data_IF_453393204276
#
_entry.id   IF_453393204276
#
_cell.length_a   1.000
_cell.length_b   1.000
_cell.length_c   1.000
_cell.angle_alpha   90.00
_cell.angle_beta   90.00
_cell.angle_gamma   90.00
#
_symmetry.space_group_name_H-M   'P 1'
#
loop_
_entity.id
_entity.type
_entity.pdbx_description
1 polymer ?
#
# COMPACT_ATOMS: atom_id res chain seq x y z
N UNK A 1 -3.59 44.13 -19.81
CA UNK A 1 -2.61 43.28 -20.29
C UNK A 1 -2.73 41.63 -20.50
N UNK A 2 -2.45 40.66 -20.90
CA UNK A 2 -2.96 39.32 -20.42
C UNK A 2 -1.56 38.63 -20.55
N UNK A 3 -0.51 38.67 -19.36
CA UNK A 3 0.95 37.95 -19.89
C UNK A 3 0.70 36.70 -18.81
N UNK A 4 0.36 36.25 -18.08
CA UNK A 4 0.02 34.89 -17.23
C UNK A 4 -0.74 33.88 -17.36
N UNK A 5 -1.53 33.66 -18.13
CA UNK A 5 -2.25 32.65 -18.47
C UNK A 5 -1.18 31.79 -19.47
N UNK A 6 -0.05 32.48 -20.35
CA UNK A 6 0.62 31.88 -21.26
C UNK A 6 1.63 30.89 -20.51
N UNK A 7 2.36 31.68 -19.82
CA UNK A 7 3.09 30.98 -18.76
C UNK A 7 2.97 29.93 -18.11
N UNK A 8 1.66 30.36 -17.19
CA UNK A 8 1.34 29.22 -16.56
C UNK A 8 0.78 27.49 -17.33
N UNK A 9 -0.01 27.71 -18.88
CA UNK A 9 0.28 26.58 -19.55
C UNK A 9 1.05 25.65 -20.45
N UNK A 10 2.31 26.71 -20.48
CA UNK A 10 3.87 26.43 -20.60
C UNK A 10 4.12 25.44 -19.60
N UNK A 11 4.08 26.03 -18.40
CA UNK A 11 4.82 25.42 -16.91
C UNK A 11 4.03 24.13 -16.60
N UNK A 12 2.86 23.44 -16.90
CA UNK A 12 1.70 22.40 -16.78
C UNK A 12 2.03 21.92 -17.86
N UNK A 13 2.13 21.96 -19.35
CA UNK A 13 2.54 20.92 -20.23
C UNK A 13 4.00 20.22 -19.71
N UNK A 14 5.18 21.40 -19.87
CA UNK A 14 6.38 20.73 -19.33
C UNK A 14 6.50 20.12 -18.00
N UNK A 15 6.06 20.52 -17.32
CA UNK A 15 5.03 18.94 -15.88
C UNK A 15 4.70 17.88 -16.47
N UNK A 16 3.95 18.16 -17.03
CA UNK A 16 3.41 16.85 -17.74
C UNK A 16 4.01 15.55 -18.57
N UNK A 17 5.16 17.05 -19.19
CA UNK A 17 5.74 15.77 -20.24
C UNK A 17 7.00 15.30 -19.56
N UNK A 18 7.64 15.98 -18.23
CA UNK A 18 8.81 15.36 -17.45
C UNK A 18 7.80 14.34 -16.89
N UNK A 19 6.80 14.60 -16.34
CA UNK A 19 6.15 13.57 -15.62
C UNK A 19 5.88 11.88 -16.43
N UNK A 20 5.47 12.07 -17.55
CA UNK A 20 5.45 11.10 -18.46
C UNK A 20 7.18 10.37 -18.95
N UNK A 21 8.02 11.13 -18.91
CA UNK A 21 9.37 10.58 -19.17
C UNK A 21 10.04 10.42 -18.24
N UNK A 22 9.26 10.09 -17.16
CA UNK A 22 9.61 9.86 -15.74
C UNK A 22 9.29 8.38 -15.48
N UNK A 23 8.18 7.68 -16.41
CA UNK A 23 7.77 6.53 -16.70
C UNK A 23 8.58 5.87 -17.49
N UNK A 24 8.90 6.00 -18.42
CA UNK A 24 9.52 5.84 -19.83
C UNK A 24 10.62 5.10 -18.93
N UNK A 25 11.68 5.53 -17.89
CA UNK A 25 12.51 4.93 -17.12
C UNK A 25 12.11 3.72 -16.31
N UNK A 26 11.58 2.60 -16.79
CA UNK A 26 11.29 1.68 -15.77
C UNK A 26 12.69 1.69 -14.38
N UNK A 27 13.98 1.28 -14.93
CA UNK A 27 14.54 1.17 -13.70
C UNK A 27 14.84 2.16 -12.95
N UNK A 28 14.78 3.46 -13.00
CA UNK A 28 14.40 4.77 -12.09
C UNK A 28 13.38 4.90 -11.18
N UNK A 29 12.01 4.72 -12.20
CA UNK A 29 11.29 4.73 -11.38
C UNK A 29 11.03 2.79 -10.25
N UNK A 30 11.65 2.05 -10.63
CA UNK A 30 11.48 0.82 -9.59
C UNK A 30 12.76 1.26 -8.61
N UNK A 31 13.66 2.12 -8.69
CA UNK A 31 15.07 2.33 -7.89
C UNK A 31 13.92 3.70 -6.79
N UNK A 32 12.82 4.60 -7.67
CA UNK A 32 12.96 5.59 -6.44
C UNK A 32 11.74 4.61 -5.43
N UNK A 33 10.55 3.96 -6.34
CA UNK A 33 9.49 3.84 -5.35
C UNK A 33 9.25 2.14 -5.18
N UNK A 34 10.07 1.69 -5.48
CA UNK A 34 9.67 -0.31 -5.54
C UNK A 34 9.78 -0.41 -3.72
N UNK A 35 10.29 0.50 -2.75
CA UNK A 35 10.09 0.30 -1.50
C UNK A 35 9.14 0.74 -0.88
N UNK A 36 8.32 1.46 -1.29
CA UNK A 36 7.37 2.28 -0.86
C UNK A 36 6.01 1.47 -1.12
N UNK A 37 6.40 0.92 -2.21
CA UNK A 37 5.26 -0.02 -2.96
C UNK A 37 5.45 -1.89 -2.10
N UNK A 38 6.63 -2.19 -1.95
CA UNK A 38 6.78 -3.23 -1.27
C UNK A 38 6.51 -3.15 0.02
N UNK A 39 6.62 -2.20 0.75
CA UNK A 39 6.11 -2.03 2.11
C UNK A 39 4.38 -2.10 1.85
N UNK A 40 3.76 -1.20 1.54
CA UNK A 40 2.40 -1.54 1.36
C UNK A 40 1.76 -2.47 1.31
N UNK A 41 2.43 -3.63 -0.05
CA UNK A 41 1.98 -4.98 -0.23
C UNK A 41 2.10 -5.67 1.27
N UNK A 42 3.62 -5.58 1.41
CA UNK A 42 3.94 -6.56 2.23
C UNK A 42 3.25 -6.28 3.73
N UNK A 43 2.72 -5.28 4.41
CA UNK A 43 1.95 -5.12 4.94
C UNK A 43 0.04 -5.08 4.82
N UNK A 44 -0.20 -5.25 3.90
CA UNK A 44 -0.96 -5.47 3.32
C UNK A 44 -1.79 -7.34 3.23
N UNK A 45 -0.62 -7.49 3.30
CA UNK A 45 -0.63 -9.12 2.92
C UNK A 45 0.51 -10.14 3.36
N UNK A 46 0.27 -11.13 4.68
CA UNK A 46 0.69 -11.31 5.38
C UNK A 46 1.48 -13.20 4.69
N UNK A 47 2.32 -12.68 3.90
CA UNK A 47 3.14 -13.57 2.50
C UNK A 47 4.16 -12.81 2.12
N UNK A 48 5.59 -12.88 2.52
CA UNK A 48 6.29 -12.25 2.13
C UNK A 48 6.56 -12.38 0.73
N UNK A 49 6.99 -13.75 0.20
CA UNK A 49 7.23 -13.99 -1.18
C UNK A 49 6.22 -13.65 -2.61
N UNK A 50 5.10 -13.56 -1.60
CA UNK A 50 3.87 -13.22 -2.25
C UNK A 50 3.87 -11.58 -2.63
N UNK A 51 4.52 -10.77 -1.65
CA UNK A 51 4.73 -9.67 -1.61
C UNK A 51 5.51 -9.38 -2.46
N UNK A 52 7.19 -9.80 -2.47
CA UNK A 52 7.55 -9.49 -3.68
C UNK A 52 7.28 -9.69 -4.99
N UNK A 53 6.40 -10.46 -5.16
CA UNK A 53 5.69 -11.03 -6.53
C UNK A 53 4.68 -9.71 -7.09
N UNK A 54 4.07 -9.50 -5.89
CA UNK A 54 2.92 -8.67 -6.46
C UNK A 54 3.81 -7.14 -6.45
N UNK A 55 4.70 -7.01 -5.75
CA UNK A 55 5.43 -5.59 -6.37
C UNK A 55 5.98 -5.46 -7.72
N UNK A 56 6.42 -6.69 -8.24
CA UNK A 56 6.81 -7.11 -9.18
C UNK A 56 5.65 -6.77 -10.52
N UNK A 57 4.65 -6.90 -10.44
CA UNK A 57 3.46 -7.35 -10.86
C UNK A 57 3.49 -5.72 -11.00
N UNK A 58 3.01 -4.91 -10.08
CA UNK A 58 2.72 -3.73 -10.32
C UNK A 58 3.67 -2.57 -10.63
N UNK A 59 5.13 -2.90 -11.01
CA UNK A 59 6.32 -1.80 -11.95
C UNK A 59 5.39 -2.82 -13.24
N UNK A 60 4.82 -4.04 -13.49
CA UNK A 60 5.27 -4.19 -14.84
C UNK A 60 3.78 -4.05 -15.74
N UNK A 61 2.83 -3.88 -14.67
CA UNK A 61 1.74 -3.50 -14.97
C UNK A 61 1.95 -1.65 -15.27
N UNK A 62 2.88 -1.16 -14.46
CA UNK A 62 2.96 0.22 -14.21
C UNK A 62 3.76 0.83 -15.93
N UNK A 63 4.32 0.01 -16.22
CA UNK A 63 5.01 0.01 -17.25
C UNK A 63 4.42 -0.41 -19.16
N UNK A 64 3.79 -1.35 -18.63
CA UNK A 64 2.49 -1.29 -19.78
C UNK A 64 1.32 -0.65 -20.13
N UNK A 65 1.17 0.09 -18.58
CA UNK A 65 -0.36 1.23 -18.85
C UNK A 65 0.38 2.39 -18.49
N UNK A 66 1.66 2.76 -18.91
CA UNK A 66 2.24 4.24 -18.48
C UNK A 66 1.32 5.10 -19.67
N UNK A 67 1.35 4.53 -20.72
CA UNK A 67 0.80 5.72 -21.65
C UNK A 67 -0.46 6.18 -21.37
N UNK A 68 -1.08 5.25 -20.51
CA UNK A 68 -2.97 6.02 -19.84
C UNK A 68 -2.96 6.85 -18.55
N UNK A 69 -1.49 6.75 -18.56
CA UNK A 69 -1.47 7.92 -17.00
C UNK A 69 -1.83 9.35 -17.44
N UNK A 70 -2.66 10.23 -17.16
CA UNK A 70 -2.95 11.38 -17.18
C UNK A 70 -2.50 12.46 -16.58
N UNK A 71 -1.79 12.09 -15.63
CA UNK A 71 -0.52 13.67 -14.55
C UNK A 71 -1.92 13.74 -13.55
N UNK A 72 -3.28 13.44 -13.48
CA UNK A 72 -3.94 13.97 -12.62
C UNK A 72 -3.53 13.23 -10.72
N UNK A 73 -2.62 12.77 -10.86
CA UNK A 73 -2.14 12.10 -9.40
C UNK A 73 -0.63 12.10 -9.88
N UNK A 74 0.14 12.35 -8.43
CA UNK A 74 1.40 11.81 -8.86
C UNK A 74 1.96 10.33 -8.78
N UNK A 75 2.90 10.02 -9.31
CA UNK A 75 3.42 8.89 -9.94
C UNK A 75 3.20 8.13 -9.15
N UNK A 76 3.64 8.21 -7.68
CA UNK A 76 3.37 7.75 -6.46
C UNK A 76 2.02 7.20 -5.65
N UNK A 77 0.96 8.21 -6.09
CA UNK A 77 0.15 7.82 -6.01
C UNK A 77 -0.92 6.68 -6.86
N UNK A 78 -0.46 6.59 -8.58
CA UNK A 78 -1.06 6.13 -9.39
C UNK A 78 -0.06 4.77 -9.05
N UNK A 79 1.04 4.45 -8.75
CA UNK A 79 1.67 3.15 -8.59
C UNK A 79 0.62 2.72 -7.50
N UNK A 80 0.50 3.59 -6.78
CA UNK A 80 -0.35 2.86 -5.50
C UNK A 80 -2.29 2.65 -4.98
N UNK A 81 -2.29 3.16 -6.33
CA UNK A 81 -3.50 2.68 -7.19
C UNK A 81 -3.47 1.22 -7.73
N UNK A 82 -2.53 1.05 -8.49
CA UNK A 82 -2.36 -0.38 -9.30
C UNK A 82 -1.80 -1.31 -8.06
N UNK A 83 -0.97 -1.02 -7.23
CA UNK A 83 -0.30 -1.86 -5.81
C UNK A 83 -2.25 -2.22 -5.45
N UNK A 84 -2.99 -1.26 -4.77
CA UNK A 84 -4.08 -1.86 -4.22
C UNK A 84 -5.20 -2.65 -4.93
N UNK A 85 -5.12 -2.42 -6.08
CA UNK A 85 -6.19 -3.30 -7.28
C UNK A 85 -5.06 -4.60 -7.10
N UNK A 86 -4.22 -4.84 -7.42
CA UNK A 86 -3.31 -6.25 -7.28
C UNK A 86 -3.55 -7.33 -5.82
N UNK A 87 -3.48 -5.81 -4.47
CA UNK A 87 -4.20 -6.94 -3.24
C UNK A 87 -4.99 -7.31 -3.38
N UNK A 88 -6.24 -6.55 -3.53
CA UNK A 88 -7.30 -6.49 -3.84
C UNK A 88 -7.92 -8.02 -4.57
N UNK A 89 -7.37 -8.22 -5.57
CA UNK A 89 -7.41 -9.29 -6.84
C UNK A 89 -6.92 -10.45 -6.65
N UNK A 90 -5.79 -10.55 -5.53
CA UNK A 90 -5.04 -11.52 -4.53
C UNK A 90 -6.03 -11.78 -3.70
N UNK A 91 -6.37 -10.99 -2.54
CA UNK A 91 -7.27 -11.22 -1.59
C UNK A 91 -8.67 -12.18 -1.91
N UNK A 92 -9.01 -11.11 -3.33
CA UNK A 92 -10.46 -11.95 -3.45
C UNK A 92 -10.10 -13.43 -3.98
N UNK A 93 -9.08 -13.58 -5.07
CA UNK A 93 -8.89 -14.57 -5.22
C UNK A 93 -8.39 -16.06 -4.49
N UNK A 94 -8.35 -15.78 -3.17
CA UNK A 94 -7.73 -16.62 -1.99
C UNK A 94 -8.87 -16.65 -0.98
N UNK A 95 -9.66 -15.56 -1.15
CA UNK A 95 -11.22 -16.20 -0.24
C UNK A 95 -12.04 -17.33 -1.20
N UNK A 96 -11.85 -16.75 -2.84
CA UNK A 96 -13.10 -18.08 -3.91
C UNK A 96 -11.91 -19.54 -3.70
N UNK A 97 -11.08 -19.63 -3.82
CA UNK A 97 -9.95 -20.68 -3.51
C UNK A 97 -10.71 -20.97 -1.91
N UNK A 98 -10.17 -20.38 -0.93
CA UNK A 98 -10.91 -20.78 0.29
C UNK A 98 -12.56 -21.82 0.49
N UNK A 99 -13.48 -20.77 -0.50
CA UNK A 99 -14.50 -21.28 -0.33
C UNK A 99 -14.65 -22.37 -1.10
N UNK A 100 -14.63 -22.85 -2.69
CA UNK A 100 -14.30 -23.72 -3.29
C UNK A 100 -13.84 -24.92 -2.37
N UNK A 101 -12.86 -24.62 -1.65
CA UNK A 101 -12.42 -25.66 -0.52
C UNK A 101 -12.91 -26.33 0.18
N UNK A 102 -13.41 -25.56 1.13
CA UNK A 102 -14.64 -25.37 2.06
C UNK A 102 -15.69 -26.73 1.82
N UNK A 103 -15.86 -26.01 0.55
CA UNK A 103 -17.12 -26.52 -0.10
C UNK A 103 -17.17 -27.90 -0.39
N UNK A 104 -15.63 -28.66 -0.44
CA UNK A 104 -14.94 -29.63 -0.62
C UNK A 104 -14.59 -30.24 0.30
N UNK A 105 -14.36 -29.80 1.73
CA UNK A 105 -14.06 -30.77 2.88
C UNK A 105 -14.58 -29.68 3.93
N UNK A 106 -15.16 -30.64 4.50
CA UNK A 106 -15.89 -30.09 5.70
C UNK A 106 -15.35 -30.92 6.68
N UNK A 107 -14.05 -30.59 6.71
CA UNK A 107 -12.99 -30.96 7.93
C UNK A 107 -11.58 -30.42 8.42
N UNK A 108 -11.45 -29.66 9.22
CA UNK A 108 -10.06 -29.45 9.83
C UNK A 108 -9.59 -27.92 9.05
N UNK A 109 -9.44 -26.50 9.62
CA UNK A 109 -9.13 -25.68 9.92
C UNK A 109 -8.00 -25.19 11.00
N UNK A 110 -7.33 -25.84 11.53
CA UNK A 110 -6.30 -24.95 12.19
C UNK A 110 -5.18 -24.53 11.66
N UNK A 111 -5.18 -23.63 11.94
CA UNK A 111 -3.44 -22.68 11.79
C UNK A 111 -3.17 -22.30 11.10
N UNK A 112 -3.15 -20.92 10.37
CA UNK A 112 -2.05 -20.55 9.33
C UNK A 112 -1.57 -18.88 9.90
N UNK A 113 -0.33 -19.21 10.64
CA UNK A 113 0.95 -18.19 11.10
C UNK A 113 1.84 -18.95 10.08
N UNK A 114 1.67 -17.33 9.11
CA UNK A 114 2.90 -17.03 7.85
C UNK A 114 3.86 -16.22 8.70
N UNK A 115 5.83 -17.00 8.43
CA UNK A 115 6.20 -16.14 9.09
C UNK A 115 6.71 -15.48 7.94
N UNK A 116 7.65 -14.10 8.42
CA UNK A 116 8.13 -13.25 7.87
C UNK A 116 9.38 -13.18 7.81
N UNK A 117 10.12 -13.51 6.70
CA UNK A 117 11.76 -13.85 6.82
C UNK A 117 12.51 -12.82 6.03
N UNK A 118 12.93 -11.82 7.00
CA UNK A 118 13.90 -10.57 6.45
C UNK A 118 15.02 -11.22 6.00
N UNK A 119 15.65 -10.81 4.88
CA UNK A 119 17.07 -10.78 4.23
C UNK A 119 17.72 -9.36 5.11
N UNK A 120 18.38 -9.43 5.51
CA UNK A 120 19.92 -8.00 5.82
C UNK A 120 19.42 -7.43 7.35
N UNK A 121 19.71 -7.52 8.45
CA UNK A 121 20.69 -6.95 9.40
C UNK A 121 21.38 -7.37 10.32
N UNK A 122 22.38 -6.73 11.26
CA UNK A 122 22.94 -7.70 12.47
C UNK A 122 21.70 -8.80 13.30
N UNK A 123 22.11 -9.63 13.56
CA UNK A 123 21.34 -10.98 14.26
C UNK A 123 20.16 -10.28 15.44
N UNK A 124 21.12 -9.52 15.99
CA UNK A 124 20.34 -9.06 17.46
C UNK A 124 19.45 -7.22 17.12
N UNK A 125 19.99 -7.21 16.20
CA UNK A 125 18.60 -5.72 15.37
C UNK A 125 18.15 -6.29 14.63
N UNK A 126 18.02 -7.15 14.11
CA UNK A 126 17.06 -7.73 13.07
C UNK A 126 16.12 -8.48 14.26
N UNK A 127 16.34 -8.76 15.35
CA UNK A 127 15.52 -9.55 16.31
C UNK A 127 14.34 -8.49 17.26
N UNK A 128 15.06 -7.80 17.91
CA UNK A 128 14.32 -6.37 18.25
C UNK A 128 13.38 -5.87 17.40
N UNK A 129 13.79 -5.96 15.77
CA UNK A 129 13.06 -5.41 14.71
C UNK A 129 11.60 -5.97 14.30
N UNK A 130 11.86 -7.51 14.22
CA UNK A 130 11.13 -8.10 14.43
C UNK A 130 10.35 -8.36 14.68
N UNK A 131 10.83 -8.39 16.46
CA UNK A 131 9.35 -8.26 17.37
C UNK A 131 8.11 -6.94 17.46
N UNK A 132 8.88 -5.67 17.01
CA UNK A 132 8.16 -4.76 16.83
C UNK A 132 7.66 -4.56 15.57
N UNK A 133 7.73 -5.40 14.11
CA UNK A 133 7.37 -5.55 13.05
C UNK A 133 6.62 -6.80 13.31
N UNK A 134 6.20 -7.67 13.91
CA UNK A 134 5.26 -9.00 14.37
C UNK A 134 4.34 -8.29 15.16
N UNK A 135 4.38 -7.27 16.26
CA UNK A 135 3.36 -6.67 16.84
C UNK A 135 2.55 -5.72 15.76
N UNK A 136 3.09 -5.06 15.16
CA UNK A 136 2.14 -4.15 14.03
C UNK A 136 1.49 -5.04 13.26
N UNK A 137 2.14 -6.28 12.65
CA UNK A 137 1.89 -7.30 11.48
C UNK A 137 0.65 -7.97 12.51
N UNK A 138 0.54 -8.48 13.44
CA UNK A 138 -0.50 -8.80 13.88
C UNK A 138 -1.57 -7.95 14.40
N UNK A 139 -1.38 -6.45 15.10
CA UNK A 139 -2.71 -5.54 15.06
C UNK A 139 -3.28 -5.57 13.70
N UNK A 140 -2.45 -5.05 12.47
CA UNK A 140 -2.98 -5.19 11.38
C UNK A 140 -3.87 -6.21 11.06
N UNK A 141 -3.44 -7.74 11.16
CA UNK A 141 -4.22 -8.33 10.89
C UNK A 141 -5.44 -8.92 11.36
N UNK A 142 -5.89 -7.98 12.42
CA UNK A 142 -7.13 -7.55 12.63
C UNK A 142 -8.71 -6.73 12.32
N UNK A 143 -7.41 -6.16 11.16
CA UNK A 143 -8.20 -5.01 10.36
C UNK A 143 -9.32 -5.37 9.28
N UNK A 144 -10.14 -5.45 8.65
CA UNK A 144 -10.64 -5.63 7.35
C UNK A 144 -9.59 -4.92 6.28
N UNK A 145 -9.59 -5.39 4.93
CA UNK A 145 -8.28 -5.36 3.91
C UNK A 145 -8.49 -3.72 3.85
N UNK A 146 -9.66 -3.18 3.82
CA UNK A 146 -9.78 -1.61 3.33
C UNK A 146 -9.23 -1.05 4.28
N UNK A 147 -9.46 -0.98 5.84
CA UNK A 147 -9.06 -0.85 6.53
C UNK A 147 -7.59 -0.44 6.95
N UNK A 148 -7.19 -2.07 6.79
CA UNK A 148 -5.59 -1.80 6.57
C UNK A 148 -5.14 -1.44 5.31
N UNK A 149 -5.43 -1.22 4.30
CA UNK A 149 -5.05 -0.01 3.23
C UNK A 149 -4.88 0.73 3.78
N UNK A 150 -5.99 1.75 4.28
CA UNK A 150 -5.74 2.95 4.49
C UNK A 150 -4.86 3.39 5.53
N UNK A 151 -4.92 2.33 7.01
CA UNK A 151 -3.91 2.37 7.95
C UNK A 151 -2.74 2.82 7.08
N UNK A 152 -2.17 1.58 5.95
CA UNK A 152 -1.09 1.50 5.94
C UNK A 152 -0.30 2.67 5.09
N UNK A 153 -1.45 3.20 4.42
CA UNK A 153 -0.90 4.74 3.44
C UNK A 153 -1.23 5.26 4.05
N UNK A 154 -1.82 6.06 5.10
CA UNK A 154 -1.62 6.46 6.21
C UNK A 154 -0.69 6.86 6.91
N UNK A 155 -0.18 6.05 7.88
CA UNK A 155 0.93 6.24 8.41
C UNK A 155 2.30 5.66 7.96
N UNK A 156 2.30 4.80 7.54
CA UNK A 156 3.36 4.46 7.08
C UNK A 156 3.74 4.61 5.41
N UNK A 157 3.23 5.30 4.62
CA UNK A 157 3.49 6.07 3.86
C UNK A 157 3.02 7.21 3.54
N UNK A 158 2.51 8.13 4.70
CA UNK A 158 2.65 8.83 4.69
C UNK A 158 1.28 9.96 4.25
N UNK A 159 0.86 9.49 3.19
CA UNK A 159 0.02 9.62 2.21
C UNK A 159 -1.69 10.60 2.58
N UNK A 160 -2.15 12.01 1.92
CA UNK A 160 -2.86 12.84 2.72
C UNK A 160 -4.18 11.65 2.44
N UNK A 161 -5.45 12.34 2.80
CA UNK A 161 -7.05 11.63 2.43
C UNK A 161 -7.19 11.51 1.24
N UNK A 162 -6.44 12.86 0.41
CA UNK A 162 -7.48 12.88 -1.11
C UNK A 162 -6.37 11.55 -1.50
N UNK A 163 -5.41 11.59 -1.71
CA UNK A 163 -4.49 10.48 -2.58
C UNK A 163 -4.81 8.72 -1.84
N UNK A 164 -4.93 9.01 -1.04
CA UNK A 164 -5.59 7.62 -0.51
C UNK A 164 -6.92 7.49 -1.27
N UNK A 165 -7.72 8.13 -1.24
CA UNK A 165 -9.09 8.41 -2.09
C UNK A 165 -8.82 8.07 -3.11
N UNK A 166 -8.14 8.76 -3.50
CA UNK A 166 -7.47 8.16 -5.64
C UNK A 166 -6.99 6.52 -5.33
N UNK A 167 -5.94 6.67 -4.60
CA UNK A 167 -5.45 5.24 -4.68
C UNK A 167 -6.21 4.17 -4.57
N UNK A 168 -7.60 4.59 -3.41
CA UNK A 168 -8.25 3.42 -3.29
C UNK A 168 -9.66 3.07 -3.55
N UNK A 169 -9.68 4.28 -4.81
CA UNK A 169 -10.83 4.30 -5.85
C UNK A 169 -12.36 4.86 -4.30
N UNK A 170 -12.49 5.10 -3.44
CA UNK A 170 -12.97 5.30 -2.45
C UNK A 170 -13.60 7.03 -2.48
N UNK A 171 -14.51 7.04 -1.87
CA UNK A 171 -14.70 8.85 -1.56
C UNK A 171 -13.71 9.14 -0.49
N UNK A 172 -13.47 9.96 0.10
CA UNK A 172 -12.62 10.92 0.82
C UNK A 172 -13.22 10.61 2.81
N UNK A 173 -14.42 10.85 2.76
CA UNK A 173 -15.62 10.42 3.36
C UNK A 173 -15.56 9.11 4.41
N UNK A 174 -15.48 7.84 3.15
CA UNK A 174 -15.21 6.70 3.54
C UNK A 174 -13.63 6.08 3.93
N UNK A 175 -12.91 6.77 2.82
CA UNK A 175 -11.22 6.95 3.83
C UNK A 175 -11.13 7.01 5.06
N UNK A 176 -11.76 8.25 5.82
CA UNK A 176 -12.28 9.05 7.12
C UNK A 176 -12.74 7.74 7.85
N UNK A 177 -13.39 7.15 7.38
CA UNK A 177 -14.47 5.91 8.29
C UNK A 177 -13.63 4.66 8.65
N UNK A 178 -13.02 4.78 7.07
CA UNK A 178 -12.12 3.28 7.33
C UNK A 178 -10.54 3.19 8.54
N UNK A 179 -10.52 4.66 8.06
CA UNK A 179 -8.85 5.44 9.00
C UNK A 179 -9.49 5.41 10.65
N UNK A 180 -10.42 5.67 11.29
CA UNK A 180 -11.14 5.99 11.88
C UNK A 180 -11.58 4.63 12.99
N UNK A 181 -12.07 4.12 12.24
CA UNK A 181 -12.14 2.10 12.35
C UNK A 181 -10.82 1.19 12.53
N UNK A 182 -9.90 1.96 11.80
CA UNK A 182 -8.85 1.14 11.68
C UNK A 182 -7.68 1.53 12.92
N UNK A 183 -7.82 2.74 13.27
CA UNK A 183 -7.08 3.41 14.84
C UNK A 183 -7.90 2.78 15.50
N UNK A 184 -9.14 2.61 15.81
CA UNK A 184 -10.16 2.52 17.04
C UNK A 184 -9.57 0.92 17.02
N UNK A 185 -9.34 -0.03 16.38
CA UNK A 185 -9.45 -1.76 16.36
C UNK A 185 -7.84 -1.70 16.78
N UNK A 186 -6.73 -0.97 16.32
CA UNK A 186 -5.52 -1.10 16.52
C UNK A 186 -4.89 -0.71 18.03
N UNK A 187 -6.01 0.63 18.47
CA UNK A 187 -5.70 1.03 20.29
C UNK A 187 -6.09 -0.49 20.77
N UNK A 188 -7.17 -0.83 20.44
CA UNK A 188 -8.12 -2.17 21.11
C UNK A 188 -6.71 -2.75 22.05
N UNK A 189 -6.14 -3.04 20.45
CA UNK A 189 -5.04 -4.38 20.75
C UNK A 189 -3.54 -4.06 21.25
N UNK A 190 -3.02 -2.65 20.82
CA UNK A 190 -2.07 -2.56 21.53
C UNK A 190 -2.24 -1.97 23.12
N UNK A 191 -3.61 -1.85 23.79
CA UNK A 191 -3.51 -0.95 25.26
C UNK A 191 -3.14 0.40 25.14
N UNK A 192 -3.30 1.07 26.20
CA UNK A 192 -3.24 2.56 26.65
C UNK A 192 -2.30 2.94 26.45
N UNK A 193 -0.80 2.08 26.24
CA UNK A 193 0.66 2.67 26.12
C UNK A 193 1.33 3.09 24.51
N UNK A 194 0.45 3.22 23.71
CA UNK A 194 0.62 3.55 22.47
C UNK A 194 1.00 4.94 22.15
N UNK A 195 0.88 6.17 22.83
CA UNK A 195 0.22 7.42 22.39
C UNK A 195 1.78 8.27 21.72
N UNK A 196 3.18 6.83 21.61
CA UNK A 196 4.12 7.79 21.02
C UNK A 196 4.43 7.77 19.50
N UNK A 197 3.09 7.25 19.14
CA UNK A 197 3.30 7.02 16.89
C UNK A 197 2.23 8.16 16.44
N UNK A 198 2.39 9.22 16.96
CA UNK A 198 0.99 10.43 16.15
C UNK A 198 1.34 11.89 16.80
N UNK A 199 2.60 12.21 16.51
CA UNK A 199 3.03 13.75 17.04
C UNK A 199 4.25 14.05 16.05
N UNK A 200 3.76 14.83 14.69
CA UNK A 200 4.47 15.70 14.28
C UNK A 200 3.87 16.87 13.93
N UNK A 201 3.77 18.16 14.02
CA UNK A 201 2.99 19.07 13.19
C UNK A 201 2.66 19.16 11.75
#
# INVERSE_FOLDING_TARGET
>A
MPATASTAILSFAARQEARTHELEDIDGLVRLYRAKVYRYVAYSINDADLAESITQDCFVKAYANRASFRGDCSVSTWLMSIATNLVRDHVRTQKFKFWRNFRATAADVTDMSHQISSRASSPESALIARERVQGVHAALATLSERQRSVFVMRFLEEMDLAEIAEATGMPVNTVKTHLHRAVTAIRAQLGPNASTLGGTR
#
